data_IF_653097863774
#
_entry.id   IF_653097863774
#
_cell.length_a   1.000
_cell.length_b   1.000
_cell.length_c   1.000
_cell.angle_alpha   90.00
_cell.angle_beta   90.00
_cell.angle_gamma   90.00
#
_symmetry.space_group_name_H-M   'P 1'
#
loop_
_entity.id
_entity.type
_entity.pdbx_description
1 polymer ?
#
# COMPACT_ATOMS: atom_id res chain seq x y z
N UNK A 1 26.45 3.04 14.58
CA UNK A 1 26.22 2.81 16.11
C UNK A 1 25.77 3.86 16.47
N UNK A 2 24.81 4.34 17.33
CA UNK A 2 23.86 5.36 17.77
C UNK A 2 24.02 4.67 19.64
N UNK A 3 24.78 6.19 20.43
CA UNK A 3 24.33 6.00 21.38
C UNK A 3 23.28 6.47 21.94
N UNK A 4 22.39 5.50 22.83
CA UNK A 4 20.99 5.88 22.95
C UNK A 4 21.33 6.55 24.37
N UNK A 5 20.40 7.35 25.01
CA UNK A 5 20.27 7.95 25.95
C UNK A 5 20.54 7.19 27.44
N UNK A 6 20.32 5.98 27.03
CA UNK A 6 21.09 4.69 28.33
C UNK A 6 22.54 4.63 28.18
N UNK A 7 23.60 5.28 27.21
CA UNK A 7 24.67 4.68 26.65
C UNK A 7 24.76 3.50 26.53
N UNK A 8 23.45 2.80 25.76
CA UNK A 8 23.41 1.36 24.96
C UNK A 8 23.88 1.21 23.55
N UNK A 9 25.01 0.79 23.19
CA UNK A 9 25.62 1.18 21.67
C UNK A 9 23.71 0.24 21.00
N UNK A 10 23.27 0.36 20.63
CA UNK A 10 22.35 0.19 19.55
C UNK A 10 22.92 -0.38 18.10
N UNK A 11 21.93 -1.05 17.59
CA UNK A 11 21.91 -0.76 15.69
C UNK A 11 21.31 -0.16 15.54
N UNK A 12 21.33 1.22 14.36
CA UNK A 12 20.46 2.36 14.32
C UNK A 12 19.15 1.35 13.60
N UNK A 13 18.38 0.89 14.14
CA UNK A 13 17.01 0.59 13.18
C UNK A 13 16.91 0.96 11.58
N UNK A 14 16.74 0.12 10.88
CA UNK A 14 16.65 0.41 9.25
C UNK A 14 15.41 1.71 9.05
N UNK A 15 16.14 2.31 8.93
CA UNK A 15 14.66 3.75 8.79
C UNK A 15 13.79 2.99 7.96
N UNK A 16 12.84 3.17 8.05
CA UNK A 16 11.58 2.44 7.42
C UNK A 16 11.31 3.11 5.93
N UNK A 17 10.76 2.76 4.61
CA UNK A 17 11.03 3.53 3.32
C UNK A 17 9.64 4.09 2.81
N UNK A 18 8.75 5.30 3.93
CA UNK A 18 7.92 5.73 4.07
C UNK A 18 7.59 6.29 2.80
N UNK A 19 8.92 7.08 2.11
CA UNK A 19 8.34 7.50 1.19
C UNK A 19 8.13 6.28 -0.18
N UNK A 20 8.16 5.18 -0.24
CA UNK A 20 8.45 4.25 -1.58
C UNK A 20 6.55 3.64 -0.88
N UNK A 21 6.43 3.68 0.11
CA UNK A 21 5.06 3.40 0.44
C UNK A 21 3.94 4.59 -0.23
N UNK A 22 4.44 5.68 0.68
CA UNK A 22 3.36 6.83 -0.29
C UNK A 22 3.46 6.78 -1.69
N UNK A 23 4.09 6.41 -2.61
CA UNK A 23 4.26 6.46 -3.72
C UNK A 23 3.41 5.16 -4.43
N UNK A 24 3.56 3.61 -4.25
CA UNK A 24 2.65 2.85 -4.01
C UNK A 24 1.15 3.49 -4.00
N UNK A 25 0.99 4.14 -2.97
CA UNK A 25 -0.63 4.35 -2.59
C UNK A 25 -1.01 5.26 -3.18
N UNK A 26 -0.25 6.66 -3.78
CA UNK A 26 -0.55 7.46 -4.97
C UNK A 26 -0.51 6.73 -6.05
N UNK A 27 -0.13 5.28 -6.82
CA UNK A 27 -0.26 4.50 -7.89
C UNK A 27 -1.58 3.74 -7.66
N UNK A 28 -2.03 3.49 -6.58
CA UNK A 28 -3.28 2.84 -6.42
C UNK A 28 -3.72 3.95 -6.35
N UNK A 29 -3.70 4.64 -6.28
CA UNK A 29 -5.55 5.64 -6.94
C UNK A 29 -5.21 6.11 -7.92
N UNK A 30 -4.40 6.40 -8.76
CA UNK A 30 -4.47 6.40 -9.86
C UNK A 30 -4.76 5.31 -10.53
N UNK A 31 -4.29 3.99 -9.95
CA UNK A 31 -5.06 2.89 -10.85
C UNK A 31 -6.16 2.65 -10.91
N UNK A 32 -7.20 2.56 -9.24
CA UNK A 32 -8.23 2.53 -9.24
C UNK A 32 -9.46 3.56 -9.87
N UNK A 33 -8.93 4.95 -10.41
CA UNK A 33 -9.51 5.67 -11.18
C UNK A 33 -9.73 5.34 -12.35
N UNK A 34 -8.44 4.06 -13.02
CA UNK A 34 -8.98 4.10 -14.80
C UNK A 34 -9.10 2.49 -14.29
N UNK A 35 -9.23 1.45 -13.54
CA UNK A 35 -10.12 0.88 -12.93
C UNK A 35 -11.58 0.59 -12.88
N UNK A 36 -11.86 1.46 -11.92
CA UNK A 36 -13.38 1.93 -11.68
C UNK A 36 -13.81 2.20 -13.00
N UNK A 37 -13.25 3.26 -13.69
CA UNK A 37 -14.15 3.59 -15.31
C UNK A 37 -14.24 2.35 -16.14
N UNK A 38 -13.23 1.28 -15.95
CA UNK A 38 -13.29 0.17 -16.69
C UNK A 38 -14.89 -0.46 -16.04
N UNK A 39 -14.38 -0.81 -15.16
CA UNK A 39 -15.37 -1.67 -14.16
C UNK A 39 -17.04 -1.10 -14.34
N UNK A 40 -16.99 0.31 -14.36
CA UNK A 40 -18.43 0.94 -14.35
C UNK A 40 -19.16 0.52 -15.91
N UNK A 41 -18.24 0.58 -17.00
CA UNK A 41 -18.30 0.45 -17.83
C UNK A 41 -18.83 -1.18 -18.59
N UNK A 42 -18.44 -2.03 -17.55
CA UNK A 42 -19.07 -3.81 -17.76
C UNK A 42 -19.98 -3.56 -17.12
N UNK A 43 -20.73 -2.97 -16.18
CA UNK A 43 -21.92 -3.60 -15.61
C UNK A 43 -23.09 -2.63 -15.66
N UNK A 44 -24.27 -3.40 -16.10
CA UNK A 44 -25.01 -2.22 -16.69
C UNK A 44 -26.17 -1.82 -15.11
N UNK A 45 -26.25 -2.97 -14.28
CA UNK A 45 -26.79 -2.46 -12.74
C UNK A 45 -26.03 -1.41 -11.86
N UNK A 46 -26.66 -0.13 -11.85
CA UNK A 46 -26.16 0.94 -10.69
C UNK A 46 -25.80 0.18 -9.09
N UNK A 47 -26.55 -0.87 -8.80
CA UNK A 47 -26.47 -1.03 -6.94
C UNK A 47 -25.35 -2.12 -7.46
N UNK A 48 -24.92 -2.13 -8.72
CA UNK A 48 -23.14 -3.85 -8.61
C UNK A 48 -22.26 -2.66 -9.17
N UNK A 49 -22.38 -1.64 -9.86
CA UNK A 49 -21.41 -0.72 -10.14
C UNK A 49 -20.93 -0.07 -8.22
N UNK A 50 -21.99 0.16 -7.76
CA UNK A 50 -21.49 1.04 -6.75
C UNK A 50 -20.52 -0.14 -5.84
N UNK A 51 -21.53 -1.80 -5.36
CA UNK A 51 -20.88 -2.67 -5.09
C UNK A 51 -19.47 -2.87 -5.27
N UNK A 52 -19.04 -2.93 -6.38
CA UNK A 52 -18.02 -3.46 -7.28
C UNK A 52 -17.10 -2.41 -6.90
N UNK A 53 -17.06 -1.18 -6.78
CA UNK A 53 -16.62 -0.02 -7.14
C UNK A 53 -15.65 0.19 -5.38
N UNK A 54 -16.68 -0.31 -4.62
CA UNK A 54 -15.99 -0.42 -2.75
C UNK A 54 -15.33 -1.21 -2.63
N UNK A 55 -15.14 -2.76 -3.44
CA UNK A 55 -14.81 -3.88 -3.17
C UNK A 55 -13.39 -3.81 -3.83
N UNK A 56 -13.76 -2.97 -5.35
CA UNK A 56 -12.18 -2.59 -6.12
C UNK A 56 -11.80 -1.35 -5.10
N UNK A 57 -12.01 -0.80 -4.40
CA UNK A 57 -11.06 0.27 -3.08
C UNK A 57 -10.33 -0.55 -2.29
N UNK A 58 -11.44 -1.82 -1.80
CA UNK A 58 -10.80 -2.28 -0.34
C UNK A 58 -9.59 -3.28 -0.83
N UNK A 59 -9.65 -3.70 -2.19
CA UNK A 59 -9.23 -4.90 -2.74
C UNK A 59 -7.30 -3.72 -2.67
N UNK A 60 -7.71 -2.82 -3.70
CA UNK A 60 -6.80 -2.00 -3.48
C UNK A 60 -5.46 -1.54 -2.02
N UNK A 61 -6.47 -0.99 -1.41
CA UNK A 61 -5.82 -1.38 0.15
C UNK A 61 -5.35 -2.26 0.96
N UNK A 62 -5.80 -3.09 0.57
CA UNK A 62 -5.13 -4.75 1.03
C UNK A 62 -4.07 -5.17 0.17
N UNK A 63 -3.99 -5.36 -1.14
CA UNK A 63 -2.56 -4.70 -2.42
C UNK A 63 -1.68 -4.01 -1.74
N UNK A 64 -2.15 -2.97 -1.42
CA UNK A 64 -1.19 -1.97 -0.95
C UNK A 64 -0.55 -2.43 0.31
N UNK A 65 -1.22 -2.41 1.24
CA UNK A 65 -0.52 -3.69 2.30
C UNK A 65 0.43 -4.88 2.48
N UNK A 66 -0.12 -5.64 0.97
CA UNK A 66 0.73 -6.84 0.99
C UNK A 66 1.66 -6.43 0.31
N UNK A 67 1.83 -5.26 -0.36
CA UNK A 67 3.00 -4.76 -1.15
C UNK A 67 3.65 -4.27 0.01
N UNK A 68 3.73 -3.35 0.89
CA UNK A 68 4.61 -2.63 1.88
C UNK A 68 4.85 -3.39 2.95
N UNK A 69 4.17 -4.93 3.35
CA UNK A 69 4.87 -6.09 4.29
C UNK A 69 6.10 -6.61 3.59
N UNK A 70 5.15 -6.87 2.25
CA UNK A 70 6.58 -7.68 1.30
C UNK A 70 7.77 -6.88 1.12
N UNK A 71 7.75 -5.80 1.22
CA UNK A 71 8.86 -4.70 0.95
C UNK A 71 10.08 -4.72 2.44
N UNK A 72 8.96 -4.46 3.63
CA UNK A 72 9.48 -4.44 4.64
C UNK A 72 10.32 -5.80 5.31
N UNK A 73 9.85 -7.26 5.00
CA UNK A 73 10.45 -8.49 4.71
C UNK A 73 11.40 -8.64 3.81
N UNK A 74 11.02 -8.34 2.85
CA UNK A 74 12.57 -8.42 1.99
C UNK A 74 13.87 -7.32 2.19
N UNK A 75 13.45 -6.49 3.38
CA UNK A 75 14.83 -5.56 3.69
C UNK A 75 15.11 -6.12 5.48
N UNK A 76 14.52 -6.93 5.77
CA UNK A 76 14.57 -7.61 6.86
C UNK A 76 15.55 -8.65 7.06
N UNK A 77 14.94 -9.48 5.69
CA UNK A 77 15.96 -10.53 5.64
C UNK A 77 17.27 -10.50 4.60
N UNK A 78 17.30 -8.98 4.88
CA UNK A 78 19.57 -8.52 4.24
C UNK A 78 19.90 -8.03 5.62
#
# INVERSE_FOLDING_TARGET
MSETLLRRNESKGSAYPLFLEKLIFLASIVGFVFLNQILWSSIDVIWYQWLASVGLALSMLILNEIIGRTIQMLRAGK
#
